data_IF_228387181538
#
_entry.id   IF_228387181538
#
_cell.length_a   1.000
_cell.length_b   1.000
_cell.length_c   1.000
_cell.angle_alpha   90.00
_cell.angle_beta   90.00
_cell.angle_gamma   90.00
#
_symmetry.space_group_name_H-M   'P 1'
#
loop_
_entity.id
_entity.type
_entity.pdbx_description
1 polymer ?
#
# COMPACT_ATOMS: atom_id res chain seq x y z
N UNK A 1 -22.31 10.66 6.83
CA UNK A 1 -22.11 8.97 7.22
C UNK A 1 -23.27 8.52 8.20
N UNK A 2 -23.49 7.34 7.90
CA UNK A 2 -24.86 7.05 8.63
C UNK A 2 -24.07 5.93 10.13
N UNK A 3 -24.34 5.73 11.24
CA UNK A 3 -23.94 5.44 12.16
C UNK A 3 -23.32 3.74 12.16
N UNK A 4 -24.08 3.09 10.97
CA UNK A 4 -23.42 1.71 10.34
C UNK A 4 -22.21 2.00 9.38
N UNK A 5 -21.87 2.58 8.96
CA UNK A 5 -21.35 2.93 8.23
C UNK A 5 -19.63 3.60 8.97
N UNK A 6 -19.84 4.05 9.93
CA UNK A 6 -18.96 4.18 10.80
C UNK A 6 -18.43 2.87 11.72
N UNK A 7 -19.06 2.00 11.80
CA UNK A 7 -19.00 0.49 12.41
C UNK A 7 -18.18 -0.04 11.51
N UNK A 8 -18.57 0.23 10.12
CA UNK A 8 -18.20 -1.05 9.18
C UNK A 8 -16.45 -0.41 8.97
N UNK A 9 -16.46 1.05 8.84
CA UNK A 9 -14.78 1.15 8.93
C UNK A 9 -14.48 1.12 9.57
N UNK A 10 -14.47 1.02 11.34
CA UNK A 10 -13.57 0.71 12.04
C UNK A 10 -12.96 -0.60 12.50
N UNK A 11 -14.21 -1.25 11.94
CA UNK A 11 -14.19 -2.82 11.82
C UNK A 11 -12.86 -3.02 10.79
N UNK A 12 -12.93 -2.45 9.71
CA UNK A 12 -12.49 -2.89 8.48
C UNK A 12 -10.77 -2.31 8.66
N UNK A 13 -10.47 -1.65 9.53
CA UNK A 13 -9.63 -0.84 9.73
C UNK A 13 -8.52 -1.70 11.04
N UNK A 14 -9.47 -1.80 12.04
CA UNK A 14 -9.11 -3.13 13.09
C UNK A 14 -8.91 -4.22 12.51
N UNK A 15 -9.31 -4.69 11.47
CA UNK A 15 -9.11 -6.15 10.45
C UNK A 15 -7.60 -5.46 10.07
N UNK A 16 -7.62 -4.61 9.46
CA UNK A 16 -6.10 -4.01 8.74
C UNK A 16 -4.82 -4.66 9.79
N UNK A 17 -4.94 -3.20 10.69
CA UNK A 17 -4.22 -3.48 12.14
C UNK A 17 -3.93 -4.69 12.70
N UNK A 18 -4.54 -5.75 12.77
CA UNK A 18 -4.51 -6.45 13.28
C UNK A 18 -3.68 -7.82 12.58
N UNK A 19 -3.86 -7.68 11.17
CA UNK A 19 -3.09 -8.45 10.07
C UNK A 19 -1.64 -7.52 9.64
N UNK A 20 -1.19 -6.64 10.47
CA UNK A 20 -0.02 -6.02 10.20
C UNK A 20 1.16 -5.90 11.67
N UNK A 21 1.23 -6.74 12.08
CA UNK A 21 2.07 -6.88 13.46
C UNK A 21 3.67 -6.21 13.04
N UNK A 22 3.97 -6.16 12.23
CA UNK A 22 5.34 -5.44 11.57
C UNK A 22 5.38 -4.60 10.38
N UNK A 23 5.76 -3.41 10.12
CA UNK A 23 5.68 -2.87 8.98
C UNK A 23 5.96 -3.39 7.42
N UNK A 24 6.09 -4.84 7.63
CA UNK A 24 6.47 -5.67 6.10
C UNK A 24 4.85 -6.21 6.16
N UNK A 25 4.27 -6.68 7.40
CA UNK A 25 3.12 -7.30 7.62
C UNK A 25 2.04 -6.17 6.79
N UNK A 26 2.14 -5.15 7.19
CA UNK A 26 1.17 -3.52 6.83
C UNK A 26 1.61 -3.48 5.37
N UNK A 27 2.46 -3.75 4.80
CA UNK A 27 2.96 -3.65 3.46
C UNK A 27 2.58 -4.86 2.53
N UNK A 28 2.16 -6.20 3.42
CA UNK A 28 1.45 -7.58 2.44
C UNK A 28 -0.06 -7.35 2.41
N UNK A 29 -0.42 -6.82 3.73
CA UNK A 29 -1.92 -6.39 3.68
C UNK A 29 -2.16 -5.36 2.88
N UNK A 30 -1.76 -4.45 2.61
CA UNK A 30 -1.60 -3.42 1.37
C UNK A 30 -1.84 -3.87 0.40
N UNK A 31 -0.54 -4.62 -0.08
CA UNK A 31 -0.57 -5.47 -1.29
C UNK A 31 -1.64 -6.08 -1.73
N UNK A 32 -2.07 -7.22 -0.33
CA UNK A 32 -3.37 -8.27 -0.64
C UNK A 32 -4.73 -7.34 -0.59
N UNK A 33 -4.78 -6.35 -0.19
CA UNK A 33 -6.08 -5.41 -0.30
C UNK A 33 -5.91 -4.78 -2.24
N UNK A 34 -4.64 -4.38 -2.47
CA UNK A 34 -4.53 -3.20 -3.67
C UNK A 34 -4.97 -4.13 -5.12
N UNK A 35 -4.39 -5.62 -4.95
CA UNK A 35 -4.52 -6.80 -5.67
C UNK A 35 -5.96 -7.10 -5.93
N UNK A 36 -6.99 -7.32 -4.32
CA UNK A 36 -8.07 -7.45 -4.68
C UNK A 36 -8.87 -6.55 -5.45
N UNK A 37 -8.70 -5.04 -5.11
CA UNK A 37 -9.34 -3.76 -5.77
C UNK A 37 -8.87 -4.07 -7.62
N UNK A 38 -7.82 -4.74 -7.78
CA UNK A 38 -7.33 -4.82 -9.46
C UNK A 38 -6.07 -4.14 -9.90
N UNK A 39 -5.15 -3.69 -8.63
CA UNK A 39 -4.12 -3.33 -8.95
C UNK A 39 -3.31 -4.01 -9.75
N UNK A 40 -2.08 -3.64 -10.22
CA UNK A 40 -0.98 -4.81 -11.05
C UNK A 40 0.39 -4.16 -10.55
N UNK A 41 0.96 -5.62 -9.67
CA UNK A 41 2.34 -5.23 -9.35
C UNK A 41 3.28 -5.43 -10.51
N UNK A 42 4.34 -4.12 -10.36
CA UNK A 42 5.27 -3.91 -10.98
C UNK A 42 6.85 -4.25 -10.31
N UNK A 43 8.08 -4.90 -10.76
CA UNK A 43 8.64 -4.83 -10.28
C UNK A 43 9.60 -3.90 -10.64
N UNK A 44 10.45 -3.25 -9.52
CA UNK A 44 10.72 -2.17 -9.38
C UNK A 44 12.21 -1.75 -10.22
N UNK A 45 13.09 -3.36 -10.44
CA UNK A 45 14.27 -3.63 -11.36
C UNK A 45 13.66 -3.96 -12.62
N UNK A 46 12.51 -3.65 -13.00
CA UNK A 46 12.34 -4.23 -14.66
C UNK A 46 11.62 -2.96 -15.42
N UNK A 47 11.76 -3.03 -16.80
CA UNK A 47 10.94 -1.22 -17.12
C UNK A 47 9.53 -1.74 -17.48
N UNK A 48 8.90 -0.66 -17.29
CA UNK A 48 7.88 -0.48 -16.66
C UNK A 48 6.89 -0.47 -18.18
N UNK A 49 6.36 -1.03 -18.36
CA UNK A 49 5.34 -0.68 -19.41
C UNK A 49 4.00 -0.20 -18.84
N UNK A 50 3.76 0.77 -18.28
CA UNK A 50 2.69 1.03 -17.99
C UNK A 50 1.63 2.15 -18.80
N UNK A 51 0.10 1.88 -18.53
CA UNK A 51 -0.73 2.35 -19.84
C UNK A 51 -1.65 3.20 -18.95
N UNK A 52 -1.70 4.27 -19.37
CA UNK A 52 -3.27 5.24 -19.03
C UNK A 52 -4.45 4.46 -18.57
N UNK A 53 -5.13 4.87 -17.42
CA UNK A 53 -6.67 3.84 -17.04
C UNK A 53 -6.17 2.85 -16.52
N UNK A 54 -4.85 2.46 -16.36
CA UNK A 54 -4.74 1.26 -15.17
C UNK A 54 -3.70 1.76 -13.96
N UNK A 55 -3.59 0.59 -13.13
CA UNK A 55 -3.11 0.91 -11.88
C UNK A 55 -2.48 -0.09 -11.18
N UNK A 56 -1.08 0.40 -10.93
CA UNK A 56 0.18 0.05 -10.59
C UNK A 56 0.72 -0.24 -9.33
N UNK A 57 1.36 -0.98 -8.27
CA UNK A 57 2.22 -0.23 -7.44
C UNK A 57 3.27 -1.12 -7.11
N UNK A 58 4.64 -0.96 -6.15
CA UNK A 58 5.39 -1.77 -6.75
C UNK A 58 5.79 -1.28 -4.68
N UNK A 59 6.72 -2.57 -3.75
CA UNK A 59 6.95 -2.02 -2.84
C UNK A 59 8.85 -2.23 -2.80
N UNK A 60 9.39 -1.51 -2.25
CA UNK A 60 10.79 -1.65 -1.87
C UNK A 60 11.20 -1.99 -0.12
N UNK A 61 11.96 -2.96 -0.37
CA UNK A 61 12.60 -3.67 0.66
C UNK A 61 11.43 -4.56 1.66
N UNK A 62 10.64 -4.59 0.85
CA UNK A 62 8.88 -5.22 1.78
C UNK A 62 8.46 -4.12 2.91
N UNK A 63 9.18 -3.48 2.82
CA UNK A 63 8.66 -2.55 4.25
C UNK A 63 8.26 -1.34 3.68
N UNK A 64 7.99 -0.31 2.18
CA UNK A 64 7.55 0.55 1.70
C UNK A 64 7.15 -0.12 0.94
N UNK A 65 5.57 0.31 0.50
CA UNK A 65 4.62 0.37 -0.92
C UNK A 65 4.42 1.64 -1.62
N UNK A 66 4.14 1.92 -2.83
CA UNK A 66 3.94 2.84 -3.62
C UNK A 66 2.60 2.36 -4.60
N UNK A 67 1.56 2.71 -4.33
CA UNK A 67 0.52 2.56 -5.32
C UNK A 67 0.28 4.01 -5.90
N UNK A 68 0.02 3.54 -7.36
CA UNK A 68 -0.89 4.53 -8.03
C UNK A 68 -1.91 4.30 -9.23
N UNK A 69 -3.01 5.08 -9.50
CA UNK A 69 -3.69 5.16 -10.68
C UNK A 69 -3.19 6.13 -12.20
N UNK A 70 -3.22 5.64 -12.98
CA UNK A 70 -3.26 6.95 -14.11
C UNK A 70 -4.17 6.87 -14.56
N UNK A 71 -4.68 8.28 -14.54
CA UNK A 71 -5.81 8.82 -15.08
C UNK A 71 -6.04 8.52 -16.58
N UNK A 72 -7.14 8.36 -17.29
CA UNK A 72 -7.51 7.98 -18.50
C UNK A 72 -6.66 8.75 -19.62
N UNK A 73 -7.20 10.01 -19.05
CA UNK A 73 -6.24 11.36 -20.04
C UNK A 73 -4.71 11.99 -19.47
N UNK A 74 -4.70 11.41 -18.74
CA UNK A 74 -2.66 11.21 -18.25
C UNK A 74 -1.78 11.47 -19.65
N UNK A 75 -1.01 12.22 -19.49
CA UNK A 75 0.03 12.28 -20.45
C UNK A 75 1.36 13.09 -19.95
N UNK A 76 2.23 12.65 -20.28
CA UNK A 76 3.67 12.96 -19.65
C UNK A 76 3.67 14.35 -19.74
N UNK A 77 4.14 15.12 -18.21
CA UNK A 77 3.90 16.03 -17.89
C UNK A 77 2.70 16.78 -17.37
N UNK A 78 1.65 16.01 -17.13
CA UNK A 78 1.05 16.47 -16.35
C UNK A 78 0.72 16.06 -14.59
N UNK A 79 0.52 16.89 -13.68
CA UNK A 79 0.65 16.65 -12.42
C UNK A 79 0.15 15.73 -11.83
N UNK A 80 0.65 15.26 -10.20
CA UNK A 80 0.16 13.86 -9.37
C UNK A 80 -0.60 14.84 -8.53
N UNK A 81 -1.46 13.80 -7.64
CA UNK A 81 -1.88 13.98 -6.60
C UNK A 81 -1.89 12.46 -5.66
N UNK A 82 -0.92 13.21 -4.40
CA UNK A 82 0.14 12.59 -3.83
C UNK A 82 -0.45 12.33 -2.27
N UNK A 83 -0.99 11.66 -1.50
CA UNK A 83 -0.85 11.04 -0.17
C UNK A 83 -0.03 10.45 0.65
N UNK A 84 0.59 10.76 1.60
CA UNK A 84 2.17 10.34 2.25
C UNK A 84 1.78 9.85 3.69
N UNK A 85 2.32 8.13 3.95
CA UNK A 85 1.99 8.21 5.56
C UNK A 85 3.25 6.95 5.92
N UNK A 86 3.50 6.36 6.93
CA UNK A 86 4.45 5.40 6.92
C UNK A 86 4.01 4.23 7.35
N UNK A 87 4.61 3.32 7.39
CA UNK A 87 4.33 1.71 7.52
C UNK A 87 4.72 1.02 8.91
N UNK A 88 5.74 1.48 9.81
CA UNK A 88 6.48 1.60 10.70
C UNK A 88 5.73 2.68 12.06
N UNK A 89 5.62 1.21 13.59
CA UNK A 89 5.23 2.03 14.77
C UNK A 89 6.69 1.50 15.82
N UNK A 90 6.74 2.69 16.54
CA UNK A 90 7.91 2.66 17.84
C UNK A 90 7.57 1.02 18.44
N UNK A 91 8.48 0.44 18.24
CA UNK A 91 8.23 -1.16 18.64
C UNK A 91 9.97 -1.94 19.35
N UNK A 92 9.74 -2.61 20.33
CA UNK A 92 10.82 -3.66 20.34
C UNK A 92 11.46 -4.21 19.16
N UNK A 93 12.55 -4.32 18.62
CA UNK A 93 13.45 -5.64 17.90
C UNK A 93 14.02 -6.28 18.26
N UNK A 94 14.20 -7.25 18.22
CA UNK A 94 15.15 -8.17 18.30
C UNK A 94 16.75 -7.79 17.83
N UNK A 95 17.52 -7.78 18.56
CA UNK A 95 18.91 -7.70 17.89
C UNK A 95 19.42 -8.24 17.64
N UNK A 96 20.31 -8.61 16.43
CA UNK A 96 20.85 -10.21 15.80
C UNK A 96 21.85 -10.97 16.33
N UNK A 97 22.33 -10.44 17.80
CA UNK A 97 22.73 -11.33 18.98
C UNK A 97 21.84 -11.28 20.20
N UNK A 98 21.35 -12.09 20.55
CA UNK A 98 20.12 -11.64 21.37
C UNK A 98 20.13 -12.91 22.72
N UNK A 99 21.31 -13.86 22.73
CA UNK A 99 21.68 -14.20 24.13
C UNK A 99 22.95 -13.52 24.67
#
# INVERSE_FOLDING_TARGET
>A
MTETEVSSIVSDFIGFLNASPTAFHAVDEAKKRLQKVGYEQVIEREDWKLEAGKRYFFTRNHSTIVAFAIGKKYVAGNGFHVVGAHTDSPCLKLKPVSK
#
